data_IF_154669750679
#
_entry.id   IF_154669750679
#
_cell.length_a   1.000
_cell.length_b   1.000
_cell.length_c   1.000
_cell.angle_alpha   90.00
_cell.angle_beta   90.00
_cell.angle_gamma   90.00
#
_symmetry.space_group_name_H-M   'P 1'
#
loop_
_entity.id
_entity.type
_entity.pdbx_description
1 polymer ?
#
# COMPACT_ATOMS: atom_id res chain seq x y z
N UNK A 1 27.43 -31.98 -1.08
CA UNK A 1 26.61 -32.45 -1.46
C UNK A 1 25.13 -31.54 -0.91
N UNK A 2 25.18 -31.24 0.04
CA UNK A 2 24.65 -30.40 0.99
C UNK A 2 24.47 -28.93 0.70
N UNK A 3 25.88 -28.32 0.21
CA UNK A 3 25.81 -26.72 -0.13
C UNK A 3 25.19 -26.51 -1.58
N UNK A 4 24.39 -27.57 -2.44
CA UNK A 4 23.94 -27.40 -3.26
C UNK A 4 22.32 -27.17 -2.96
N UNK A 5 21.94 -27.92 -2.02
CA UNK A 5 20.14 -28.02 -1.83
C UNK A 5 20.27 -26.47 -0.80
N UNK A 6 20.90 -25.92 -0.42
CA UNK A 6 20.54 -24.47 -0.09
C UNK A 6 20.23 -23.62 -0.70
N UNK A 7 21.09 -23.35 -1.74
CA UNK A 7 20.88 -22.83 -2.93
C UNK A 7 19.47 -22.36 -3.60
N UNK A 8 18.86 -24.20 -3.58
CA UNK A 8 18.41 -24.29 -4.24
C UNK A 8 16.66 -23.66 -3.79
N UNK A 9 16.71 -24.15 -2.20
CA UNK A 9 16.20 -23.21 -1.51
C UNK A 9 15.61 -22.01 -1.25
N UNK A 10 16.56 -21.07 -1.25
CA UNK A 10 16.61 -19.88 -1.65
C UNK A 10 16.31 -19.67 -2.70
N UNK A 11 16.40 -19.85 -3.46
CA UNK A 11 16.08 -19.67 -5.48
C UNK A 11 14.90 -20.13 -5.06
N UNK A 12 13.90 -21.08 -4.59
CA UNK A 12 12.71 -21.17 -4.68
C UNK A 12 11.66 -20.31 -3.94
N UNK A 13 12.02 -19.73 -2.71
CA UNK A 13 11.83 -19.01 -1.66
C UNK A 13 11.71 -17.36 -2.59
N UNK A 14 12.93 -17.20 -3.04
CA UNK A 14 12.67 -15.82 -4.41
C UNK A 14 11.84 -15.71 -5.16
N UNK A 15 11.62 -17.32 -5.94
CA UNK A 15 10.96 -17.26 -7.22
C UNK A 15 9.16 -16.82 -6.50
N UNK A 16 9.04 -17.85 -5.81
CA UNK A 16 7.68 -18.02 -5.00
C UNK A 16 7.62 -16.64 -4.51
N UNK A 17 7.85 -15.62 -3.38
CA UNK A 17 7.44 -14.23 -3.23
C UNK A 17 7.12 -13.67 -4.60
N UNK A 18 7.93 -13.50 -5.71
CA UNK A 18 8.13 -12.83 -6.97
C UNK A 18 6.26 -13.35 -7.64
N UNK A 19 6.28 -14.39 -7.49
CA UNK A 19 4.95 -14.81 -7.89
C UNK A 19 3.65 -14.43 -7.15
N UNK A 20 3.84 -14.67 -6.02
CA UNK A 20 2.65 -14.39 -4.88
C UNK A 20 2.49 -12.71 -5.29
N UNK A 21 3.33 -11.81 -4.93
CA UNK A 21 3.25 -10.56 -5.50
C UNK A 21 2.96 -10.35 -6.70
N UNK A 22 2.61 -11.00 -7.61
CA UNK A 22 2.43 -10.66 -9.18
C UNK A 22 1.66 -10.65 -9.39
N UNK A 23 0.84 -12.06 -8.68
CA UNK A 23 -0.54 -12.56 -8.22
C UNK A 23 -1.47 -11.38 -7.42
N UNK A 24 -0.88 -11.11 -6.49
CA UNK A 24 -1.66 -10.17 -5.60
C UNK A 24 -1.89 -8.72 -6.13
N UNK A 25 -0.55 -8.39 -7.28
CA UNK A 25 -0.94 -6.92 -7.84
C UNK A 25 -2.13 -7.16 -9.02
N UNK A 26 -2.24 -8.34 -10.07
CA UNK A 26 -3.23 -8.77 -10.50
C UNK A 26 -4.36 -8.82 -10.08
N UNK A 27 -4.53 -9.26 -8.59
CA UNK A 27 -6.06 -9.61 -7.94
C UNK A 27 -6.62 -8.08 -7.35
N UNK A 28 -5.53 -7.33 -7.12
CA UNK A 28 -5.75 -5.68 -7.26
C UNK A 28 -6.37 -5.25 -8.01
N UNK A 29 -5.56 -5.49 -9.01
CA UNK A 29 -6.64 -4.65 -10.11
C UNK A 29 -7.72 -5.18 -10.65
N UNK A 30 -7.87 -6.65 -10.35
CA UNK A 30 -9.27 -7.32 -11.12
C UNK A 30 -10.38 -6.33 -9.74
N UNK A 31 -9.54 -6.82 -8.54
CA UNK A 31 -10.93 -6.01 -7.65
C UNK A 31 -11.31 -4.56 -8.43
N UNK A 32 -10.61 -3.71 -8.32
CA UNK A 32 -10.83 -2.50 -8.52
C UNK A 32 -11.42 -2.47 -9.85
N UNK A 33 -11.39 -2.99 -10.88
CA UNK A 33 -12.49 -3.12 -12.31
C UNK A 33 -13.49 -3.60 -11.34
N UNK A 34 -13.52 -4.69 -10.84
CA UNK A 34 -15.02 -5.67 -10.33
C UNK A 34 -15.73 -4.75 -9.19
N UNK A 35 -15.41 -3.44 -8.83
CA UNK A 35 -15.78 -2.50 -7.70
C UNK A 35 -16.09 -1.24 -8.27
N UNK A 36 -15.83 -1.31 -9.57
CA UNK A 36 -16.13 0.07 -10.47
C UNK A 36 -15.41 1.34 -9.40
N UNK A 37 -14.09 1.03 -9.37
CA UNK A 37 -12.83 1.96 -8.53
C UNK A 37 -12.36 2.95 -9.04
N UNK A 38 -12.81 4.30 -8.69
CA UNK A 38 -12.07 5.39 -9.14
C UNK A 38 -10.32 4.78 -9.80
N UNK A 39 -9.76 5.62 -11.14
CA UNK A 39 -8.35 5.19 -11.39
C UNK A 39 -7.63 5.72 -10.05
N UNK A 40 -7.62 7.05 -9.96
CA UNK A 40 -6.66 7.46 -8.49
C UNK A 40 -6.98 5.97 -7.55
N UNK A 41 -8.42 5.57 -7.31
CA UNK A 41 -8.45 4.36 -5.74
C UNK A 41 -6.95 3.15 -6.69
N UNK A 42 -7.50 2.54 -7.86
CA UNK A 42 -6.53 1.68 -8.33
C UNK A 42 -5.27 1.91 -8.16
N UNK A 43 -5.19 3.09 -8.36
CA UNK A 43 -3.28 3.79 -8.15
C UNK A 43 -2.49 3.57 -7.11
N UNK A 44 -3.66 3.98 -6.00
CA UNK A 44 -3.52 3.63 -4.72
C UNK A 44 -3.21 2.82 -3.95
N UNK A 45 -4.12 1.64 -4.45
CA UNK A 45 -4.24 0.39 -4.09
C UNK A 45 -3.16 -0.71 -4.86
N UNK A 46 -2.59 -0.08 -5.83
CA UNK A 46 -1.71 -0.72 -6.59
C UNK A 46 0.18 -0.11 -5.40
N UNK A 47 0.29 1.01 -4.99
CA UNK A 47 1.32 1.91 -4.78
C UNK A 47 0.85 0.84 -3.29
N UNK A 48 0.05 0.67 -2.68
CA UNK A 48 -0.40 0.08 -1.23
C UNK A 48 0.54 -1.70 -1.43
N UNK A 49 -0.02 -2.10 -2.08
CA UNK A 49 0.59 -3.67 -2.46
C UNK A 49 1.74 -3.43 -2.60
N UNK A 50 2.45 -2.53 -3.60
CA UNK A 50 3.93 -2.78 -4.11
C UNK A 50 4.74 -2.17 -2.89
N UNK A 51 3.93 -1.24 -1.82
CA UNK A 51 4.28 -0.92 -0.26
C UNK A 51 4.53 -2.26 0.10
N UNK A 52 3.24 -3.14 0.17
CA UNK A 52 3.67 -3.88 1.57
C UNK A 52 4.17 -4.96 0.94
N UNK A 53 4.88 -4.97 0.04
CA UNK A 53 5.24 -6.07 -0.88
C UNK A 53 7.03 -5.62 -0.94
N UNK A 54 7.41 -4.84 -0.79
CA UNK A 54 8.46 -3.89 -0.64
C UNK A 54 8.72 -3.08 0.63
N UNK A 55 9.61 -3.80 1.37
CA UNK A 55 9.43 -3.39 2.87
C UNK A 55 10.26 -2.12 3.19
N UNK A 56 9.43 -1.19 2.62
CA UNK A 56 9.74 0.05 2.29
C UNK A 56 9.35 0.71 4.27
N UNK A 57 9.50 1.90 4.63
CA UNK A 57 9.65 2.19 6.41
C UNK A 57 7.95 2.89 6.20
N UNK A 58 7.26 2.91 6.94
CA UNK A 58 6.00 2.98 7.29
C UNK A 58 6.06 5.08 6.46
N UNK A 59 6.87 5.30 7.39
CA UNK A 59 7.18 7.08 7.61
C UNK A 59 6.60 7.88 5.93
N UNK A 60 7.41 6.92 4.79
CA UNK A 60 6.82 7.01 3.32
C UNK A 60 5.31 7.24 3.45
N UNK A 61 4.20 7.02 3.67
CA UNK A 61 2.88 6.90 3.26
C UNK A 61 2.29 8.00 4.47
N UNK A 62 2.86 8.55 5.71
CA UNK A 62 2.03 9.22 6.62
C UNK A 62 2.45 10.57 5.84
N UNK A 63 3.39 10.70 4.81
CA UNK A 63 3.77 12.19 4.66
C UNK A 63 2.80 12.55 3.09
N UNK A 64 1.94 12.04 2.42
CA UNK A 64 1.14 12.06 1.75
C UNK A 64 -0.53 12.39 2.21
N UNK A 65 -0.45 11.48 3.44
CA UNK A 65 -1.67 11.47 4.31
C UNK A 65 -1.90 12.73 4.72
N UNK A 66 -0.59 13.35 5.70
CA UNK A 66 -0.54 14.63 6.01
C UNK A 66 -1.09 15.74 5.46
N UNK A 67 -0.55 15.58 3.84
CA UNK A 67 -0.39 16.95 2.94
C UNK A 67 -2.05 16.71 2.52
N UNK A 68 -2.64 15.61 2.17
CA UNK A 68 -3.71 15.25 1.97
C UNK A 68 -5.23 15.91 2.95
N UNK A 69 -4.91 15.24 4.02
CA UNK A 69 -5.68 16.27 5.51
C UNK A 69 -5.61 17.89 5.45
N UNK A 70 -4.46 18.06 5.35
CA UNK A 70 -4.14 19.48 5.35
C UNK A 70 -4.82 20.69 4.62
N UNK A 71 -5.07 19.66 3.07
CA UNK A 71 -5.79 20.35 1.54
C UNK A 71 -6.89 20.12 1.88
N UNK A 72 -7.45 19.21 2.65
CA UNK A 72 -8.78 19.13 2.68
C UNK A 72 -9.90 20.20 2.93
N UNK A 73 -9.35 20.98 4.68
CA UNK A 73 -10.22 22.32 4.59
C UNK A 73 -9.80 23.80 3.88
N UNK A 74 -8.78 23.16 3.55
CA UNK A 74 -8.23 24.29 2.34
C UNK A 74 -9.06 24.37 0.71
N UNK A 75 -9.77 23.55 0.52
CA UNK A 75 -10.39 23.34 -0.60
C UNK A 75 -11.79 23.60 -0.35
N UNK A 76 -12.22 23.16 1.19
CA UNK A 76 -13.13 23.00 1.63
C UNK A 76 -13.54 24.72 2.15
N UNK A 77 -12.97 25.59 2.29
CA UNK A 77 -12.57 27.16 2.01
C UNK A 77 -12.84 27.42 0.48
N UNK A 78 -12.52 26.78 -0.07
CA UNK A 78 -12.72 27.35 -1.56
C UNK A 78 -13.89 27.35 -2.39
N UNK A 79 -14.93 26.72 -1.40
CA UNK A 79 -16.11 25.85 -2.25
C UNK A 79 -16.40 24.74 -3.07
N UNK A 80 -15.02 24.07 -3.15
CA UNK A 80 -14.82 22.25 -3.99
C UNK A 80 -15.43 21.43 -3.18
N UNK A 81 -16.08 21.51 -2.92
CA UNK A 81 -17.06 20.05 -1.82
C UNK A 81 -16.92 18.73 -2.51
N UNK A 82 -17.36 18.68 -3.93
CA UNK A 82 -16.46 17.44 -4.55
C UNK A 82 -15.26 17.21 -4.40
N UNK A 83 -14.36 17.99 -4.45
CA UNK A 83 -13.17 17.49 -4.60
C UNK A 83 -12.48 17.83 -2.88
N UNK A 84 -12.76 18.46 -2.27
CA UNK A 84 -12.29 18.24 -0.90
C UNK A 84 -12.54 16.89 -0.18
N UNK A 85 -14.09 16.12 -0.52
CA UNK A 85 -14.45 15.08 -0.20
C UNK A 85 -13.73 13.85 -0.85
N UNK A 86 -13.05 14.20 -2.11
CA UNK A 86 -12.18 13.03 -2.33
C UNK A 86 -10.83 12.96 -2.04
N UNK A 87 -10.47 14.22 -1.45
CA UNK A 87 -9.17 14.15 -0.94
C UNK A 87 -9.10 13.70 0.95
N UNK A 88 -10.52 13.76 1.22
CA UNK A 88 -10.49 13.37 2.44
C UNK A 88 -10.38 11.83 2.34
N UNK A 89 -11.21 11.51 1.40
CA UNK A 89 -11.44 9.89 0.88
C UNK A 89 -9.54 9.19 1.05
N UNK A 90 -8.85 10.21 -0.20
CA UNK A 90 -7.79 9.65 -0.10
C UNK A 90 -7.23 9.46 1.16
N UNK A 91 -7.10 10.79 2.15
CA UNK A 91 -6.13 10.97 3.39
C UNK A 91 -6.79 10.15 4.22
N UNK A 92 -7.80 9.39 4.11
CA UNK A 92 -8.37 8.13 4.76
C UNK A 92 -7.63 6.83 4.22
N UNK A 93 -7.53 6.55 3.17
CA UNK A 93 -6.92 5.70 2.60
C UNK A 93 -5.23 5.30 2.64
N UNK A 94 -4.16 6.22 2.67
CA UNK A 94 -3.16 6.41 2.76
C UNK A 94 -2.91 6.63 4.51
N UNK A 95 -4.02 7.18 5.76
CA UNK A 95 -4.04 6.81 6.89
C UNK A 95 -3.98 5.46 7.37
N UNK A 96 -4.98 4.53 6.67
CA UNK A 96 -5.32 3.51 7.55
C UNK A 96 -4.34 2.56 6.61
N UNK A 97 -3.60 2.80 5.48
CA UNK A 97 -2.28 1.98 5.03
C UNK A 97 -1.20 2.29 6.01
N UNK A 98 -1.09 3.56 6.59
CA UNK A 98 0.23 3.64 7.46
C UNK A 98 0.30 3.31 8.72
N UNK A 99 -1.15 2.97 9.47
CA UNK A 99 -1.36 2.49 10.31
C UNK A 99 -1.45 1.21 10.42
N UNK A 100 -2.22 0.36 9.45
CA UNK A 100 -1.54 -1.61 9.74
C UNK A 100 -0.35 -1.77 9.01
N UNK A 101 0.40 -0.90 8.24
CA UNK A 101 2.02 -1.16 8.25
C UNK A 101 2.45 -0.85 9.56
N UNK A 102 2.23 0.29 9.85
CA UNK A 102 2.81 0.88 11.79
C UNK A 102 2.70 -0.69 12.57
N UNK A 103 1.61 -1.12 12.72
CA UNK A 103 1.28 -2.06 13.51
C UNK A 103 2.12 -3.65 12.49
N UNK A 104 2.54 -3.48 11.86
CA UNK A 104 3.30 -4.76 10.92
C UNK A 104 4.53 -4.73 11.65
N UNK A 105 5.10 -3.66 11.37
CA UNK A 105 6.18 -3.06 11.45
C UNK A 105 6.94 -3.33 12.86
N UNK A 106 5.81 -2.81 14.12
CA UNK A 106 5.94 -2.84 15.77
C UNK A 106 5.61 -4.56 16.02
N UNK A 107 4.76 -5.40 15.44
CA UNK A 107 4.96 -6.99 15.56
C UNK A 107 6.41 -7.34 15.41
N UNK A 108 7.00 -7.21 13.66
CA UNK A 108 8.02 -7.53 13.94
C UNK A 108 8.99 -7.24 14.37
N UNK A 109 9.52 -5.94 14.93
CA UNK A 109 10.69 -5.66 16.06
C UNK A 109 10.27 -6.61 17.08
N UNK A 110 8.96 -7.15 17.58
CA UNK A 110 8.90 -7.61 18.85
C UNK A 110 8.97 -9.43 18.57
N UNK A 111 9.46 -9.64 17.52
CA UNK A 111 9.43 -10.91 17.22
C UNK A 111 10.80 -11.67 16.81
N UNK A 112 12.15 -10.64 16.23
CA UNK A 112 13.11 -10.99 16.48
C UNK A 112 13.84 -10.20 17.37
#
# INVERSE_FOLDING_TARGET
MAMNDEKKLDMKKLVLERKADVICLLLGVALGIYFDWSIVEIIIFLVFIWSILWSIPSRFLVGPAIFFLALTPLLLMLDRKERAEEFAIYTYYFLAMAVIRGIIEVRKEKTD
#
